data_IF_568181040058
#
_entry.id   IF_568181040058
#
_cell.length_a   1.000
_cell.length_b   1.000
_cell.length_c   1.000
_cell.angle_alpha   90.00
_cell.angle_beta   90.00
_cell.angle_gamma   90.00
#
_symmetry.space_group_name_H-M   'P 1'
#
loop_
_entity.id
_entity.type
_entity.pdbx_description
1 polymer ?
#
# COMPACT_ATOMS: atom_id res chain seq x y z
N UNK A 1 -6.75 88.16 -5.85
CA UNK A 1 -6.84 87.81 -7.63
C UNK A 1 -5.19 86.62 -7.31
N UNK A 2 -5.33 86.03 -8.39
CA UNK A 2 -4.51 85.01 -8.29
C UNK A 2 -3.54 85.07 -9.65
N UNK A 3 -2.70 83.75 -9.41
CA UNK A 3 -1.26 83.38 -10.62
C UNK A 3 -0.12 83.28 -10.41
N UNK A 4 0.71 83.13 -10.18
CA UNK A 4 1.10 81.64 -11.20
C UNK A 4 2.66 80.81 -10.48
N UNK A 5 2.41 79.87 -10.12
CA UNK A 5 3.26 78.40 -11.05
C UNK A 5 4.63 77.90 -10.69
N UNK A 6 4.60 77.05 -10.39
CA UNK A 6 5.42 75.81 -10.66
C UNK A 6 6.64 75.89 -9.65
N UNK A 7 6.80 74.58 -9.01
CA UNK A 7 8.52 73.71 -8.83
C UNK A 7 7.97 72.40 -8.58
N UNK A 8 8.39 71.53 -9.84
CA UNK A 8 8.59 70.17 -9.38
C UNK A 8 10.51 69.87 -9.10
N UNK A 9 10.72 69.30 -8.71
CA UNK A 9 11.56 67.82 -8.96
C UNK A 9 12.31 67.43 -7.48
N UNK A 10 11.77 66.25 -7.40
CA UNK A 10 13.22 65.02 -6.21
C UNK A 10 13.93 65.53 -5.26
N UNK A 11 13.43 64.45 -4.09
CA UNK A 11 14.64 63.73 -3.96
C UNK A 11 14.42 62.40 -2.48
N UNK A 12 14.74 61.51 -3.29
CA UNK A 12 14.77 60.13 -2.17
C UNK A 12 13.79 59.26 -1.64
N UNK A 13 13.17 58.09 -1.40
CA UNK A 13 13.43 57.13 -1.45
C UNK A 13 13.36 56.65 0.08
N UNK A 14 12.59 55.67 0.44
CA UNK A 14 12.77 53.97 1.24
C UNK A 14 12.10 54.62 2.47
N UNK A 15 10.91 54.26 3.10
CA UNK A 15 10.62 53.42 4.41
C UNK A 15 9.68 51.76 4.27
N UNK A 16 11.05 50.90 4.29
CA UNK A 16 10.46 49.54 4.12
C UNK A 16 9.63 49.09 4.86
N UNK A 17 8.21 48.51 4.44
CA UNK A 17 7.59 47.26 4.82
C UNK A 17 7.89 46.11 4.90
N UNK A 18 8.26 45.62 5.84
CA UNK A 18 9.06 44.17 5.67
C UNK A 18 7.92 43.20 6.07
N UNK A 19 6.74 42.75 4.86
CA UNK A 19 5.75 41.69 5.01
C UNK A 19 6.54 40.29 5.03
N UNK A 20 6.43 40.05 6.34
CA UNK A 20 7.47 38.50 6.42
C UNK A 20 6.66 37.63 5.94
N UNK A 21 6.58 36.88 4.72
CA UNK A 21 5.67 35.83 3.85
C UNK A 21 6.22 34.55 4.63
N UNK A 22 5.23 33.55 5.64
CA UNK A 22 6.01 33.01 6.33
C UNK A 22 5.37 31.69 5.53
N UNK A 23 6.41 31.32 4.38
CA UNK A 23 6.41 30.02 3.59
C UNK A 23 6.32 28.90 4.86
N UNK A 24 4.83 27.89 4.40
CA UNK A 24 4.90 27.17 5.44
C UNK A 24 5.37 25.90 4.21
N UNK A 25 6.03 25.54 4.13
CA UNK A 25 7.02 24.20 3.60
C UNK A 25 5.87 23.31 4.21
N UNK A 26 4.89 22.64 3.40
CA UNK A 26 4.24 21.59 3.40
C UNK A 26 5.24 20.39 3.31
N UNK A 27 5.70 19.54 4.36
CA UNK A 27 6.51 18.40 3.39
C UNK A 27 5.79 17.90 2.51
N UNK A 28 6.28 17.49 1.26
CA UNK A 28 5.68 16.75 -0.11
C UNK A 28 6.02 15.59 0.89
N UNK A 29 5.26 14.60 1.34
CA UNK A 29 4.94 13.13 1.33
C UNK A 29 5.15 12.70 -0.13
N UNK A 30 6.81 12.35 -0.22
CA UNK A 30 7.48 11.45 -1.64
C UNK A 30 6.44 10.17 -1.38
N UNK A 31 6.03 10.41 -2.47
CA UNK A 31 5.53 8.76 -3.44
C UNK A 31 6.43 7.76 -3.03
N UNK A 32 6.04 6.95 -2.20
CA UNK A 32 6.96 6.11 -2.02
C UNK A 32 7.33 5.52 -3.24
N UNK A 33 8.74 5.38 -4.22
CA UNK A 33 8.68 4.98 -5.56
C UNK A 33 8.90 2.63 -5.39
N UNK A 34 7.54 2.56 -5.94
CA UNK A 34 7.81 1.30 -5.94
C UNK A 34 8.68 0.92 -7.25
N UNK A 35 10.10 0.40 -6.69
CA UNK A 35 10.71 -0.17 -8.10
C UNK A 35 10.24 -1.56 -8.15
N UNK A 36 9.48 -1.42 -9.60
CA UNK A 36 9.03 -2.55 -10.12
C UNK A 36 10.12 -3.27 -10.65
N UNK A 37 11.51 -3.33 -11.22
CA UNK A 37 12.03 -4.36 -11.23
C UNK A 37 12.68 -5.48 -10.00
N UNK A 38 12.07 -5.01 -9.00
CA UNK A 38 12.18 -6.01 -7.67
C UNK A 38 11.32 -6.75 -7.13
N UNK A 39 10.18 -6.62 -8.09
CA UNK A 39 8.96 -6.69 -8.25
C UNK A 39 8.95 -8.36 -8.41
N UNK A 40 8.46 -9.28 -7.71
CA UNK A 40 8.85 -10.97 -7.46
C UNK A 40 7.24 -11.95 -7.85
N UNK A 41 6.30 -11.34 -7.93
CA UNK A 41 5.04 -11.52 -8.69
C UNK A 41 4.88 -11.65 -10.36
N UNK A 42 4.45 -12.98 -10.83
CA UNK A 42 3.97 -12.55 -11.76
C UNK A 42 2.86 -11.80 -12.17
N UNK A 43 1.95 -11.02 -11.39
CA UNK A 43 1.03 -10.18 -11.83
C UNK A 43 1.85 -8.77 -11.76
N UNK A 44 1.41 -8.11 -13.22
CA UNK A 44 2.30 -6.64 -12.89
C UNK A 44 1.99 -5.42 -11.60
N UNK A 45 3.16 -5.18 -10.90
CA UNK A 45 2.69 -4.25 -9.83
C UNK A 45 1.95 -2.72 -10.43
N UNK A 46 0.57 -2.81 -9.89
CA UNK A 46 -0.49 -1.83 -9.60
C UNK A 46 -0.64 -1.28 -8.32
N UNK A 47 0.29 -0.03 -8.30
CA UNK A 47 -0.06 0.27 -6.83
C UNK A 47 -1.35 0.71 -5.90
N UNK A 48 -2.13 1.16 -7.22
CA UNK A 48 -3.44 1.82 -6.25
C UNK A 48 -4.31 0.78 -7.26
N UNK A 49 -5.53 1.20 -6.39
CA UNK A 49 -6.66 0.34 -6.65
C UNK A 49 -7.74 1.11 -7.35
N UNK A 50 -8.09 0.55 -8.37
CA UNK A 50 -8.55 1.23 -9.29
C UNK A 50 -10.53 0.59 -9.25
N UNK A 51 -10.92 1.67 -8.60
CA UNK A 51 -12.41 1.90 -8.10
C UNK A 51 -13.60 1.11 -9.62
N UNK A 52 -13.12 1.64 -10.99
CA UNK A 52 -13.58 1.21 -12.06
C UNK A 52 -13.48 0.06 -12.02
N UNK A 53 -12.83 -0.77 -11.54
CA UNK A 53 -12.54 -2.62 -12.00
C UNK A 53 -13.43 -3.24 -10.74
N UNK A 54 -13.66 -2.54 -10.06
CA UNK A 54 -14.13 -3.42 -9.04
C UNK A 54 -15.87 -2.73 -8.12
N UNK A 55 -16.18 -1.88 -8.85
CA UNK A 55 -17.94 -1.20 -8.58
C UNK A 55 -18.26 -0.31 -9.73
N UNK A 56 -19.63 -0.76 -9.85
CA UNK A 56 -20.10 -0.73 -11.14
C UNK A 56 -21.37 0.29 -10.86
N UNK A 57 -21.83 0.43 -9.42
CA UNK A 57 -23.02 1.48 -8.93
C UNK A 57 -22.51 2.98 -8.90
N UNK A 58 -23.37 3.62 -8.56
CA UNK A 58 -23.43 5.03 -8.37
C UNK A 58 -22.20 5.71 -7.52
N UNK A 59 -21.64 6.92 -7.98
CA UNK A 59 -20.96 7.73 -8.01
C UNK A 59 -20.73 7.27 -6.09
N UNK A 60 -19.41 7.57 -5.97
CA UNK A 60 -19.19 7.36 -4.81
C UNK A 60 -18.59 9.06 -3.76
N UNK A 61 -18.90 9.94 -4.57
CA UNK A 61 -18.27 11.08 -4.14
C UNK A 61 -19.75 11.54 -3.17
N UNK A 62 -18.98 12.21 -2.24
CA UNK A 62 -19.55 12.26 -0.73
C UNK A 62 -19.48 11.37 0.29
N UNK A 63 -19.29 10.32 -0.03
CA UNK A 63 -19.51 8.82 0.82
C UNK A 63 -18.24 8.51 1.70
N UNK A 64 -17.03 9.83 1.89
CA UNK A 64 -15.69 9.35 2.46
C UNK A 64 -15.93 9.53 3.61
N UNK A 65 -16.71 10.17 3.75
CA UNK A 65 -16.87 10.01 6.14
C UNK A 65 -17.39 9.19 6.48
N UNK A 66 -17.44 7.92 5.78
CA UNK A 66 -18.46 6.43 6.36
C UNK A 66 -18.07 6.08 7.85
N UNK A 67 -16.98 6.78 8.62
CA UNK A 67 -16.51 6.46 9.83
C UNK A 67 -17.18 7.24 10.79
N UNK A 68 -18.18 8.38 10.51
CA UNK A 68 -19.00 9.08 11.08
C UNK A 68 -20.66 8.44 11.40
N UNK A 69 -20.41 7.37 10.91
CA UNK A 69 -21.74 6.71 10.93
C UNK A 69 -21.20 5.34 11.65
N UNK A 70 -22.04 5.23 13.35
CA UNK A 70 -20.99 3.58 13.86
C UNK A 70 -21.58 2.63 12.83
N UNK A 71 -22.59 2.31 12.52
CA UNK A 71 -23.61 1.29 12.24
C UNK A 71 -22.78 0.79 10.55
N UNK A 72 -22.22 2.20 9.65
CA UNK A 72 -21.56 1.85 8.85
C UNK A 72 -19.89 1.58 9.01
N UNK A 73 -19.78 2.29 10.19
CA UNK A 73 -17.74 1.81 10.34
C UNK A 73 -17.79 0.17 11.09
N UNK A 74 -19.13 -0.34 11.84
CA UNK A 74 -18.96 -1.97 12.40
C UNK A 74 -18.71 -2.44 10.80
N UNK A 75 -19.72 -2.20 10.17
CA UNK A 75 -20.30 -3.04 8.67
C UNK A 75 -18.89 -2.40 7.88
N UNK A 76 -18.12 -1.71 7.50
CA UNK A 76 -16.89 -1.36 7.13
C UNK A 76 -15.99 -2.49 7.58
N UNK A 77 -16.01 -2.44 8.93
CA UNK A 77 -14.99 -3.38 9.96
C UNK A 77 -15.18 -4.53 9.75
N UNK A 78 -16.45 -5.31 9.79
CA UNK A 78 -16.83 -6.92 9.52
C UNK A 78 -16.78 -7.33 8.14
N UNK A 79 -16.62 -6.31 7.20
CA UNK A 79 -16.11 -6.83 5.57
C UNK A 79 -14.80 -6.96 5.31
N UNK A 80 -13.97 -6.07 6.05
CA UNK A 80 -12.50 -5.91 5.66
C UNK A 80 -11.76 -7.18 6.47
N UNK A 81 -13.04 -8.23 7.28
CA UNK A 81 -12.23 -9.62 7.33
C UNK A 81 -11.62 -9.66 6.12
N UNK A 82 -10.23 -10.24 6.35
CA UNK A 82 -9.46 -11.31 5.28
C UNK A 82 -10.08 -12.67 4.77
N UNK A 83 -10.77 -13.01 5.88
CA UNK A 83 -10.95 -14.23 6.48
C UNK A 83 -12.72 -14.66 5.19
N UNK A 84 -12.96 -13.78 5.10
CA UNK A 84 -14.82 -13.84 4.58
C UNK A 84 -14.41 -14.30 3.17
N UNK A 85 -15.84 -15.17 3.38
CA UNK A 85 -16.54 -15.69 1.84
C UNK A 85 -17.39 -15.02 1.58
N UNK A 86 -17.44 -15.27 0.05
CA UNK A 86 -19.06 -14.63 -0.62
C UNK A 86 -20.12 -14.64 0.48
N UNK A 87 -20.33 -15.73 0.86
CA UNK A 87 -21.79 -16.59 1.48
C UNK A 87 -21.96 -15.16 2.95
N UNK A 88 -20.76 -15.31 3.88
CA UNK A 88 -20.73 -14.21 4.94
C UNK A 88 -20.95 -12.94 4.19
N UNK A 89 -20.26 -12.53 3.21
CA UNK A 89 -20.40 -11.33 2.95
C UNK A 89 -21.83 -10.29 2.56
N UNK A 90 -22.60 -11.22 1.53
CA UNK A 90 -23.82 -11.39 1.43
C UNK A 90 -24.04 -11.30 2.76
N UNK A 91 -24.48 -12.00 4.04
CA UNK A 91 -25.19 -12.13 5.18
C UNK A 91 -24.79 -10.67 5.77
N UNK A 92 -23.87 -10.70 5.81
CA UNK A 92 -23.45 -9.26 6.70
C UNK A 92 -24.11 -8.45 5.98
N UNK A 93 -24.06 -7.56 4.47
CA UNK A 93 -24.90 -7.01 3.88
C UNK A 93 -26.50 -7.00 3.77
N UNK A 94 -26.99 -8.06 4.26
CA UNK A 94 -28.55 -8.33 4.54
C UNK A 94 -28.83 -8.24 5.36
N UNK A 95 -28.23 -7.96 6.38
CA UNK A 95 -28.56 -7.86 7.74
C UNK A 95 -28.17 -6.62 8.01
N UNK A 96 -27.35 -6.04 7.82
CA UNK A 96 -26.95 -4.37 7.94
C UNK A 96 -28.04 -3.90 7.07
N UNK A 97 -28.84 -4.03 6.07
CA UNK A 97 -29.69 -3.93 5.14
C UNK A 97 -31.24 -3.94 6.07
N UNK A 98 -31.03 -4.83 6.90
CA UNK A 98 -32.77 -5.66 7.29
C UNK A 98 -31.96 -4.22 8.76
N UNK A 99 -31.30 -4.32 9.31
CA UNK A 99 -30.94 -3.53 10.65
C UNK A 99 -31.11 -1.77 10.64
N UNK A 100 -30.43 -1.54 9.69
CA UNK A 100 -30.50 0.16 9.34
C UNK A 100 -31.82 0.86 9.06
N UNK A 101 -31.79 2.06 9.91
CA UNK A 101 -32.99 2.69 10.08
C UNK A 101 -33.36 4.10 9.20
N UNK A 102 -31.95 4.70 8.54
CA UNK A 102 -31.85 5.27 7.51
C UNK A 102 -31.92 5.24 6.04
N UNK A 103 -31.11 6.35 5.18
CA UNK A 103 -31.19 6.05 4.35
C UNK A 103 -30.25 4.82 3.34
N UNK A 104 -31.38 3.65 3.09
CA UNK A 104 -30.26 2.62 3.10
C UNK A 104 -29.36 2.84 1.86
N UNK A 105 -29.65 3.42 1.17
CA UNK A 105 -28.68 3.72 -0.33
C UNK A 105 -27.57 4.88 -0.08
N UNK A 106 -27.83 5.25 0.76
CA UNK A 106 -26.88 6.17 0.98
C UNK A 106 -25.87 5.31 2.18
N UNK A 107 -26.63 5.18 3.02
CA UNK A 107 -25.41 4.30 3.83
C UNK A 107 -24.31 2.68 3.30
N UNK A 108 -25.02 2.27 2.41
CA UNK A 108 -24.74 1.49 1.35
C UNK A 108 -23.23 1.83 0.82
N UNK A 109 -23.62 3.23 -0.09
CA UNK A 109 -22.61 3.92 -0.63
C UNK A 109 -21.22 4.11 0.18
N UNK A 110 -21.67 4.44 1.26
CA UNK A 110 -20.96 5.16 2.35
C UNK A 110 -20.06 3.31 2.57
N UNK A 111 -20.61 2.37 3.21
CA UNK A 111 -20.09 0.71 3.37
C UNK A 111 -19.20 0.53 2.25
N UNK A 112 -19.91 1.33 1.13
CA UNK A 112 -18.59 0.34 0.05
C UNK A 112 -17.29 1.36 -0.61
N UNK A 113 -17.73 2.73 0.19
CA UNK A 113 -16.62 3.55 0.45
C UNK A 113 -15.75 3.38 0.79
N UNK A 114 -15.89 3.07 2.37
CA UNK A 114 -14.80 2.35 2.91
C UNK A 114 -14.20 0.98 3.12
N UNK A 115 -14.81 0.52 2.56
CA UNK A 115 -14.66 -1.18 2.36
C UNK A 115 -13.37 -0.48 0.89
N UNK A 116 -13.62 0.15 0.41
CA UNK A 116 -13.06 0.40 -0.85
C UNK A 116 -11.59 0.96 -0.14
N UNK A 117 -11.92 1.85 0.32
CA UNK A 117 -10.74 2.70 1.24
C UNK A 117 -9.63 1.86 2.02
N UNK A 118 -10.17 0.82 3.16
CA UNK A 118 -9.07 -0.04 3.57
C UNK A 118 -8.60 -0.79 2.96
N UNK A 119 -9.44 -1.20 1.83
CA UNK A 119 -8.81 -2.39 0.83
C UNK A 119 -7.50 -1.97 0.22
N UNK A 120 -7.38 -0.68 -0.57
CA UNK A 120 -6.92 -0.42 -0.92
C UNK A 120 -5.38 0.39 0.01
N UNK A 121 -5.90 0.78 1.35
CA UNK A 121 -4.63 0.74 2.37
C UNK A 121 -3.70 -0.65 2.58
N UNK A 122 -4.80 -1.44 2.96
CA UNK A 122 -3.97 -3.05 3.03
C UNK A 122 -3.62 -3.50 1.67
N UNK A 123 -3.79 -3.39 0.61
CA UNK A 123 -3.37 -3.70 -0.54
C UNK A 123 -2.09 -2.96 -0.95
N UNK A 124 -1.75 -1.69 -0.42
CA UNK A 124 -0.60 -0.74 -0.69
C UNK A 124 0.14 -1.57 0.91
N UNK A 125 0.07 -2.00 1.84
CA UNK A 125 0.85 -2.35 2.73
C UNK A 125 1.52 -3.71 2.57
N UNK A 126 0.60 -4.63 2.23
CA UNK A 126 0.91 -5.65 1.21
C UNK A 126 1.78 -5.98 0.43
N UNK A 127 1.68 -5.10 -1.03
CA UNK A 127 2.85 -4.59 -1.52
C UNK A 127 4.15 -4.34 -1.45
N UNK A 128 4.20 -3.14 -0.37
CA UNK A 128 5.02 -2.93 0.14
C UNK A 128 6.20 -4.28 1.21
N UNK A 129 5.22 -5.27 2.06
CA UNK A 129 6.01 -6.13 2.20
C UNK A 129 6.46 -7.11 1.71
N UNK A 130 5.24 -7.39 0.35
CA UNK A 130 6.44 -7.72 -0.52
C UNK A 130 7.37 -7.58 -0.94
N UNK A 131 7.77 -6.69 -1.32
CA UNK A 131 8.95 -5.79 -1.54
C UNK A 131 10.07 -6.18 -0.75
N UNK A 132 9.55 -5.13 0.48
CA UNK A 132 10.61 -5.47 1.69
C UNK A 132 10.94 -7.06 1.82
N UNK A 133 9.98 -8.10 1.96
CA UNK A 133 10.71 -9.70 1.81
C UNK A 133 11.65 -9.91 1.10
N UNK A 134 11.37 -9.52 -0.33
CA UNK A 134 11.81 -10.11 -1.20
C UNK A 134 13.66 -9.32 -1.02
N UNK A 135 13.16 -7.99 -0.82
CA UNK A 135 14.85 -7.38 -0.91
C UNK A 135 15.61 -7.63 0.56
N UNK A 136 14.62 -8.36 1.05
CA UNK A 136 15.65 -9.47 2.57
C UNK A 136 16.43 -10.52 2.06
N UNK A 137 15.87 -11.34 0.83
CA UNK A 137 15.96 -12.64 0.16
C UNK A 137 17.68 -12.29 -0.38
N UNK A 138 17.82 -10.83 -1.26
CA UNK A 138 18.98 -10.43 -1.54
C UNK A 138 19.98 -10.62 -0.97
N UNK A 139 19.80 -10.20 1.11
CA UNK A 139 20.97 -10.41 1.65
C UNK A 139 21.75 -11.52 1.52
N UNK A 140 20.75 -12.84 1.88
CA UNK A 140 20.75 -14.26 2.17
C UNK A 140 21.50 -14.84 0.31
N UNK A 141 21.29 -14.15 -0.39
CA UNK A 141 21.52 -14.75 -2.22
C UNK A 141 23.17 -13.39 -2.10
N UNK A 142 23.36 -12.67 -1.59
CA UNK A 142 24.55 -11.98 -1.39
C UNK A 142 25.48 -12.67 -0.65
N UNK A 143 25.20 -13.35 0.37
CA UNK A 143 26.20 -14.55 1.44
C UNK A 143 26.17 -15.55 0.49
N UNK A 144 25.43 -16.29 0.26
CA UNK A 144 25.35 -17.52 -0.59
C UNK A 144 26.64 -17.43 -1.26
N UNK A 145 26.56 -16.51 -2.46
CA UNK A 145 27.54 -15.68 -3.22
C UNK A 145 28.97 -15.51 -2.64
N UNK A 146 28.90 -14.91 -1.42
CA UNK A 146 30.20 -14.78 -0.76
C UNK A 146 31.07 -15.95 -0.20
N UNK A 147 30.14 -16.76 0.36
CA UNK A 147 30.93 -17.98 1.07
C UNK A 147 31.06 -19.08 0.05
N UNK A 148 30.22 -19.12 -0.74
CA UNK A 148 30.62 -19.95 -2.03
C UNK A 148 31.94 -19.49 -3.50
N UNK A 149 32.08 -17.90 -3.52
CA UNK A 149 33.55 -17.15 -3.54
C UNK A 149 34.63 -17.66 -2.11
N UNK A 150 34.42 -17.69 -1.69
CA UNK A 150 35.62 -18.10 -0.38
C UNK A 150 35.69 -19.80 -0.03
N UNK A 151 35.21 -20.09 -0.01
CA UNK A 151 35.16 -21.55 -0.26
C UNK A 151 36.09 -22.52 -1.71
N UNK A 152 35.65 -21.64 -2.91
CA UNK A 152 36.17 -22.02 -3.95
C UNK A 152 38.09 -21.10 -3.68
N UNK A 153 38.31 -20.13 -2.95
CA UNK A 153 39.62 -19.56 -2.76
C UNK A 153 40.52 -20.59 -1.96
N UNK A 154 39.58 -20.89 -1.12
CA UNK A 154 40.12 -21.64 0.37
C UNK A 154 40.78 -22.95 -0.32
N UNK A 155 40.01 -23.44 -1.04
CA UNK A 155 40.28 -25.09 -2.24
C UNK A 155 41.42 -24.64 -2.96
N UNK A 156 41.79 -23.79 -3.67
CA UNK A 156 43.25 -23.52 -4.20
C UNK A 156 44.13 -23.10 -3.69
N UNK A 157 44.09 -22.63 -2.12
CA UNK A 157 44.85 -22.74 -1.26
C UNK A 157 45.43 -24.13 -0.23
N UNK A 158 44.15 -24.88 -0.99
CA UNK A 158 45.27 -26.19 -0.92
C UNK A 158 44.26 -27.19 0.32
N UNK A 159 42.90 -26.22 1.11
CA UNK A 159 42.43 -26.54 1.97
C UNK A 159 41.13 -27.84 1.57
N UNK A 160 40.99 -28.68 2.66
CA UNK A 160 40.59 -29.92 2.47
C UNK A 160 39.24 -29.97 2.84
N UNK A 161 37.78 -30.58 2.47
CA UNK A 161 36.66 -30.48 2.86
C UNK A 161 36.44 -30.94 4.20
N UNK A 162 37.53 -31.73 5.32
CA UNK A 162 38.05 -32.15 6.28
C UNK A 162 38.23 -31.52 7.19
N UNK A 163 38.63 -30.13 6.63
CA UNK A 163 39.53 -28.80 7.99
C UNK A 163 38.39 -28.55 8.39
N UNK A 164 38.54 -27.91 9.20
CA UNK A 164 37.18 -27.63 10.36
C UNK A 164 36.76 -26.17 9.73
N UNK A 165 37.45 -25.48 9.29
CA UNK A 165 37.07 -23.96 8.98
C UNK A 165 36.19 -24.64 7.58
N UNK A 166 36.90 -25.29 6.83
CA UNK A 166 35.57 -25.48 5.29
C UNK A 166 34.41 -26.44 5.48
N UNK A 167 34.48 -27.24 7.38
CA UNK A 167 33.15 -27.34 7.28
C UNK A 167 32.51 -26.66 7.68
N UNK A 168 32.88 -25.36 8.83
CA UNK A 168 32.14 -24.15 9.17
C UNK A 168 31.08 -23.74 8.02
N UNK A 169 32.40 -23.49 6.73
CA UNK A 169 31.75 -22.51 5.52
C UNK A 169 30.49 -23.66 5.05
N UNK A 170 31.05 -24.64 5.06
CA UNK A 170 30.22 -25.58 4.23
C UNK A 170 28.70 -25.89 4.86
N UNK A 171 28.28 -25.98 6.25
CA UNK A 171 27.22 -25.63 6.87
C UNK A 171 26.68 -24.40 7.34
N UNK A 172 27.24 -23.61 6.99
CA UNK A 172 27.08 -22.08 7.08
C UNK A 172 26.10 -22.25 5.21
N UNK A 173 26.83 -22.28 4.13
CA UNK A 173 26.37 -22.15 2.67
C UNK A 173 25.21 -22.80 3.00
N UNK A 174 25.13 -24.54 3.35
CA UNK A 174 24.16 -25.25 3.50
C UNK A 174 22.41 -24.65 4.27
N UNK A 175 22.95 -24.16 5.62
CA UNK A 175 21.74 -22.98 5.95
C UNK A 175 21.03 -22.35 5.13
N UNK A 176 22.32 -21.02 5.09
CA UNK A 176 21.55 -19.97 3.88
C UNK A 176 20.97 -20.30 2.95
N UNK A 177 21.12 -21.39 1.61
CA UNK A 177 20.78 -21.90 1.33
C UNK A 177 19.23 -22.83 1.27
N UNK A 178 18.96 -23.30 2.07
CA UNK A 178 17.91 -23.88 2.91
C UNK A 178 16.99 -22.50 3.65
N UNK A 179 17.48 -21.83 4.16
CA UNK A 179 16.64 -20.71 4.49
C UNK A 179 16.31 -19.91 3.48
N UNK A 180 17.10 -19.69 2.26
CA UNK A 180 16.22 -18.93 1.22
C UNK A 180 15.67 -20.10 0.39
N UNK A 181 15.66 -20.99 0.20
CA UNK A 181 14.72 -21.75 -0.84
C UNK A 181 13.37 -22.16 -0.29
N UNK A 182 12.98 -22.39 1.43
CA UNK A 182 11.95 -22.01 1.86
C UNK A 182 11.03 -20.96 1.52
N UNK A 183 11.94 -19.63 1.82
CA UNK A 183 11.52 -18.60 1.60
C UNK A 183 10.97 -18.27 0.59
N UNK A 184 11.91 -18.48 -0.78
CA UNK A 184 11.40 -17.86 -1.95
C UNK A 184 10.07 -18.90 -2.36
N UNK A 185 9.81 -20.31 -1.98
CA UNK A 185 8.45 -20.49 -1.64
C UNK A 185 7.29 -20.19 -1.24
N UNK A 186 7.80 -19.40 -0.01
CA UNK A 186 6.50 -18.49 0.23
C UNK A 186 5.99 -17.20 -0.17
N UNK A 187 7.38 -16.87 -1.29
CA UNK A 187 6.90 -15.68 -1.78
C UNK A 187 5.52 -15.97 -2.65
N UNK A 188 5.20 -16.93 -3.37
CA UNK A 188 4.33 -17.35 -4.14
C UNK A 188 2.74 -16.85 -3.23
N UNK A 189 2.45 -17.32 -2.42
CA UNK A 189 1.25 -17.31 -1.39
C UNK A 189 1.60 -15.66 -0.74
N UNK A 190 2.76 -14.97 -0.58
CA UNK A 190 2.71 -13.77 -0.37
C UNK A 190 1.78 -12.62 -1.69
N UNK A 191 2.41 -13.72 -2.79
CA UNK A 191 1.85 -13.20 -4.19
C UNK A 191 0.60 -12.89 -4.10
N UNK A 192 -0.50 -14.48 -3.16
CA UNK A 192 -1.41 -14.40 -3.45
C UNK A 192 -2.48 -13.45 -2.82
N UNK A 193 -2.04 -13.27 -1.41
CA UNK A 193 -2.68 -11.99 -0.79
C UNK A 193 -3.20 -10.69 -1.58
N UNK A 194 -2.90 -10.38 -2.24
CA UNK A 194 -3.42 -8.79 -2.93
C UNK A 194 -4.38 -9.35 -3.89
N UNK A 195 -4.33 -10.49 -4.44
CA UNK A 195 -5.05 -11.13 -5.39
C UNK A 195 -6.76 -11.56 -4.96
N UNK A 196 -6.31 -12.47 -3.74
CA UNK A 196 -7.38 -12.32 -2.71
C UNK A 196 -8.30 -11.61 -2.41
N UNK A 197 -7.27 -10.42 -1.56
CA UNK A 197 -8.46 -8.98 -1.43
C UNK A 197 -9.19 -8.24 -2.79
N UNK A 198 -8.45 -8.40 -3.96
CA UNK A 198 -9.06 -7.60 -4.46
C UNK A 198 -10.69 -8.49 -5.16
N UNK A 199 -10.24 -9.45 -5.08
CA UNK A 199 -11.48 -10.77 -5.26
C UNK A 199 -12.71 -10.79 -4.09
N UNK A 200 -12.21 -10.43 -2.79
CA UNK A 200 -12.98 -10.19 -1.60
C UNK A 200 -13.67 -8.80 -1.71
N UNK A 201 -13.32 -7.96 -2.74
CA UNK A 201 -13.47 -6.43 -2.73
C UNK A 201 -14.60 -6.59 -4.18
N UNK A 202 -14.77 -7.47 -4.66
CA UNK A 202 -15.73 -7.66 -5.82
C UNK A 202 -17.12 -8.74 -5.39
N UNK A 203 -16.58 -9.58 -4.57
CA UNK A 203 -17.69 -9.89 -3.43
C UNK A 203 -18.30 -9.00 -2.62
N UNK A 204 -17.72 -7.92 -1.90
CA UNK A 204 -18.71 -7.01 -1.14
C UNK A 204 -19.33 -5.82 -2.27
N UNK A 205 -18.84 -5.60 -3.41
CA UNK A 205 -18.90 -4.88 -4.74
C UNK A 205 -20.86 -5.43 -4.58
N UNK A 206 -20.63 -6.67 -5.51
CA UNK A 206 -21.93 -7.58 -6.08
C UNK A 206 -23.10 -7.49 -4.86
N UNK A 207 -22.78 -8.34 -3.41
CA UNK A 207 -23.52 -8.05 -2.37
C UNK A 207 -24.29 -6.81 -2.30
N UNK A 208 -23.25 -5.77 -2.14
CA UNK A 208 -23.97 -4.12 -1.71
C UNK A 208 -25.01 -3.62 -2.80
N UNK A 209 -24.58 -4.18 -4.29
CA UNK A 209 -25.10 -3.87 -5.82
C UNK A 209 -26.98 -4.26 -5.46
N UNK A 210 -26.79 -5.11 -5.18
CA UNK A 210 -28.12 -6.20 -5.04
C UNK A 210 -29.21 -5.50 -4.21
N UNK A 211 -28.87 -4.47 -3.20
CA UNK A 211 -29.44 -3.63 -2.45
C UNK A 211 -29.64 -2.68 -2.83
N UNK A 212 -29.00 -1.86 -3.75
CA UNK A 212 -29.45 -0.76 -4.20
C UNK A 212 -30.25 -0.65 -5.12
N UNK A 213 -31.33 0.19 -5.05
CA UNK A 213 -32.68 0.83 -5.64
C UNK A 213 -32.15 1.51 -6.63
N UNK A 214 -32.97 1.24 -8.20
CA UNK A 214 -32.13 1.59 -9.36
C UNK A 214 -33.27 3.16 -9.14
#
# INVERSE_FOLDING_TARGET
MPTNSTFSFHFLRLGFLAVIAAIFTMPASAAEEFNEKDWPCAQRLVPELMLSTVWEGPSLEGHDKWWQDEAVSVTVGELTDPTLTEAESTEIVDKFVETYKGDKNDALLSVFSGVFEKSGYERRKQLKGILKYVNQQRGITKEIARISKEMRKRRKEGMTSEMEEMKLLTQTLEWNTRVYDERDKLTVYLCEEPVLLEQRLGFHSRAIMKHLKK
#
